data_IF_417898042750
#
_entry.id   IF_417898042750
#
_cell.length_a   1.000
_cell.length_b   1.000
_cell.length_c   1.000
_cell.angle_alpha   90.00
_cell.angle_beta   90.00
_cell.angle_gamma   90.00
#
_symmetry.space_group_name_H-M   'P 1'
#
loop_
_entity.id
_entity.type
_entity.pdbx_description
1 polymer ?
#
# COMPACT_ATOMS: atom_id res chain seq x y z
N UNK A 1 -9.89 16.37 -12.09
CA UNK A 1 -8.47 16.35 -11.94
C UNK A 1 -8.49 15.00 -10.88
N UNK A 2 -7.59 13.72 -11.28
CA UNK A 2 -7.67 12.91 -10.13
C UNK A 2 -6.08 13.58 -9.42
N UNK A 3 -6.16 13.63 -7.64
CA UNK A 3 -5.25 14.54 -7.25
C UNK A 3 -4.04 13.04 -6.84
N UNK A 4 -2.95 13.73 -6.68
CA UNK A 4 -2.03 12.64 -6.78
C UNK A 4 -2.31 11.90 -5.72
N UNK A 5 -2.02 10.83 -5.54
CA UNK A 5 -1.70 9.79 -4.24
C UNK A 5 -0.82 10.46 -3.28
N UNK A 6 -1.35 10.61 -2.03
CA UNK A 6 -0.90 11.08 -0.92
C UNK A 6 -0.08 9.93 -0.35
N UNK A 7 0.98 9.62 -0.69
CA UNK A 7 1.89 8.00 -0.17
C UNK A 7 2.54 8.09 1.53
N UNK A 8 2.40 7.45 1.92
CA UNK A 8 2.74 6.76 3.56
C UNK A 8 3.86 6.25 3.82
N UNK A 9 3.72 5.05 2.81
CA UNK A 9 5.05 4.13 2.86
C UNK A 9 5.26 3.53 1.58
N UNK A 10 6.78 3.17 1.87
CA UNK A 10 7.19 2.04 0.72
C UNK A 10 8.17 0.82 1.16
N UNK A 11 7.87 -0.23 1.15
CA UNK A 11 8.42 -1.32 1.03
C UNK A 11 8.87 -1.76 0.03
N UNK A 12 10.35 -2.17 -0.09
CA UNK A 12 11.09 -3.06 -1.02
C UNK A 12 10.65 -4.19 -0.53
N UNK A 13 11.08 -4.67 -1.83
CA UNK A 13 10.57 -6.20 -2.40
C UNK A 13 11.64 -6.33 -3.29
N UNK A 14 11.88 -7.69 -3.78
CA UNK A 14 13.20 -8.20 -4.41
C UNK A 14 12.96 -8.28 -5.82
N UNK A 15 14.17 -8.11 -5.96
CA UNK A 15 13.55 -7.31 -7.83
C UNK A 15 14.00 -5.76 -7.91
N UNK A 16 12.96 -5.27 -8.87
CA UNK A 16 12.36 -4.06 -9.06
C UNK A 16 11.12 -3.69 -8.79
N UNK A 17 11.17 -3.77 -7.45
CA UNK A 17 9.75 -3.94 -6.94
C UNK A 17 9.54 -3.04 -5.79
N UNK A 18 8.24 -2.24 -5.46
CA UNK A 18 7.99 -1.93 -3.86
C UNK A 18 6.33 -1.96 -3.56
N UNK A 19 6.04 -2.41 -2.32
CA UNK A 19 4.52 -1.78 -1.96
C UNK A 19 4.69 -0.18 -1.33
N UNK A 20 3.76 -0.04 -2.55
CA UNK A 20 3.59 1.47 -1.72
C UNK A 20 2.04 1.43 -0.97
N UNK A 21 2.23 2.23 0.21
CA UNK A 21 0.73 2.30 0.65
C UNK A 21 0.61 4.09 0.97
N UNK A 22 -0.59 3.82 0.25
CA UNK A 22 -1.09 5.65 -0.03
C UNK A 22 -2.59 5.84 -0.09
N UNK A 23 -2.61 6.86 0.06
CA UNK A 23 -4.29 7.78 0.40
C UNK A 23 -4.52 8.36 -0.69
N UNK A 24 -5.72 7.74 -1.33
CA UNK A 24 -5.76 8.19 -2.76
C UNK A 24 -7.24 8.80 -3.08
N UNK A 25 -7.89 9.53 -3.87
CA UNK A 25 -9.25 9.98 -3.89
C UNK A 25 -9.34 9.64 -4.71
N UNK A 26 -10.96 9.04 -4.76
CA UNK A 26 -11.89 8.59 -6.07
C UNK A 26 -13.08 9.08 -5.92
N UNK A 27 -14.02 9.62 -6.84
CA UNK A 27 -15.32 10.72 -7.10
C UNK A 27 -15.25 11.23 -5.42
N UNK A 28 -14.45 11.88 -4.70
CA UNK A 28 -14.67 12.67 -3.47
C UNK A 28 -14.48 11.74 -2.33
N UNK A 29 -14.32 10.89 -2.40
CA UNK A 29 -14.38 9.58 -1.54
C UNK A 29 -12.63 8.85 -1.19
N UNK A 30 -11.89 8.78 -0.20
CA UNK A 30 -10.74 9.16 0.28
C UNK A 30 -10.42 7.56 0.49
N UNK A 31 -9.78 6.65 0.06
CA UNK A 31 -9.20 5.04 0.14
C UNK A 31 -7.68 5.14 0.57
N UNK A 32 -7.60 3.56 1.16
CA UNK A 32 -6.11 3.56 1.73
C UNK A 32 -6.12 2.43 0.37
N UNK A 33 -4.74 2.92 -0.61
CA UNK A 33 -4.42 1.70 -1.62
C UNK A 33 -3.05 0.88 -0.84
N UNK A 34 -3.59 -0.43 -1.49
CA UNK A 34 -1.81 -0.82 -1.13
C UNK A 34 -1.53 -1.32 -2.35
N UNK A 35 -0.30 -1.04 -2.55
CA UNK A 35 -0.24 -1.48 -4.36
C UNK A 35 0.97 -1.79 -4.65
N UNK A 36 1.06 -2.97 -5.60
CA UNK A 36 2.71 -3.04 -6.23
C UNK A 36 3.41 -2.55 -7.10
N UNK A 37 4.60 -1.77 -7.08
CA UNK A 37 4.98 -0.34 -8.04
C UNK A 37 5.97 -1.26 -8.91
N UNK A 38 6.01 -1.35 -9.73
CA UNK A 38 7.39 -1.45 -10.74
C UNK A 38 8.71 -0.57 -11.03
N UNK A 39 9.83 -0.47 -11.30
CA UNK A 39 10.43 -0.13 -12.08
C UNK A 39 11.34 -0.48 -13.65
N UNK A 40 11.68 0.08 -14.01
CA UNK A 40 12.32 -0.15 -15.37
C UNK A 40 13.50 0.49 -15.57
N UNK A 41 13.62 1.45 -14.95
CA UNK A 41 14.58 2.74 -14.84
C UNK A 41 15.65 2.78 -14.16
N UNK A 42 16.20 1.98 -13.03
CA UNK A 42 16.98 1.82 -11.52
C UNK A 42 16.28 2.43 -11.00
N UNK A 43 14.59 2.65 -10.56
CA UNK A 43 14.14 3.38 -9.79
C UNK A 43 13.79 4.66 -9.92
N UNK A 44 14.25 5.13 -11.04
CA UNK A 44 13.78 6.76 -11.59
C UNK A 44 12.03 7.10 -11.92
N UNK A 45 11.41 5.81 -12.35
CA UNK A 45 10.08 6.01 -12.45
C UNK A 45 9.51 4.97 -11.71
N UNK A 46 8.45 4.82 -11.10
CA UNK A 46 7.33 3.68 -10.66
C UNK A 46 6.12 3.52 -10.98
N UNK A 47 5.91 2.73 -11.34
CA UNK A 47 4.58 2.00 -12.58
C UNK A 47 3.47 1.06 -11.59
N UNK A 48 2.74 1.96 -11.31
CA UNK A 48 1.72 0.80 -10.47
C UNK A 48 1.32 -0.54 -11.54
N UNK A 49 0.86 -1.77 -10.53
CA UNK A 49 0.61 -2.76 -10.88
C UNK A 49 -1.02 -3.09 -10.39
N UNK A 50 -1.32 -4.13 -11.51
CA UNK A 50 -2.45 -4.54 -10.96
C UNK A 50 -2.68 -5.64 -9.14
N UNK A 51 -0.80 -6.06 -8.99
CA UNK A 51 -1.79 -6.40 -7.73
C UNK A 51 -1.55 -5.77 -6.86
N UNK A 52 -2.83 -5.36 -5.88
CA UNK A 52 -2.99 -4.11 -5.37
C UNK A 52 -3.93 -4.69 -4.48
N UNK A 53 -4.36 -3.52 -3.73
CA UNK A 53 -5.93 -3.92 -2.78
C UNK A 53 -6.53 -2.29 -2.50
N UNK A 54 -7.27 -1.98 -2.72
CA UNK A 54 -8.18 -0.54 -2.08
C UNK A 54 -8.97 -0.56 -0.75
N UNK A 55 -8.44 -0.51 0.05
CA UNK A 55 -9.35 -0.29 1.38
C UNK A 55 -10.35 1.00 2.20
N UNK A 56 -11.38 0.77 1.66
CA UNK A 56 -12.57 1.37 2.60
C UNK A 56 -12.18 2.14 3.56
N UNK A 57 -12.42 3.36 3.89
CA UNK A 57 -11.82 3.94 5.24
C UNK A 57 -12.79 3.34 6.01
N UNK A 58 -14.33 2.98 6.23
CA UNK A 58 -14.89 2.06 7.09
C UNK A 58 -14.32 0.66 7.60
N UNK A 59 -13.37 -0.07 6.83
CA UNK A 59 -12.63 -1.65 7.06
C UNK A 59 -11.26 -0.80 7.24
N UNK A 60 -10.76 0.19 7.99
CA UNK A 60 -9.46 0.47 8.32
C UNK A 60 -8.88 0.20 10.02
N UNK A 61 -10.26 -0.05 10.88
CA UNK A 61 -9.79 -0.38 12.13
C UNK A 61 -9.80 -2.13 11.85
N UNK A 62 -10.81 -2.89 11.33
CA UNK A 62 -10.68 -3.79 10.80
C UNK A 62 -8.96 -4.57 10.28
N UNK A 63 -8.30 -3.67 9.32
CA UNK A 63 -7.56 -3.72 8.93
C UNK A 63 -6.91 -3.68 10.05
N UNK A 64 -6.65 -3.12 10.42
CA UNK A 64 -5.01 -1.88 11.55
C UNK A 64 -5.24 -3.34 12.98
N UNK A 65 -6.29 -4.03 12.99
CA UNK A 65 -6.25 -4.83 14.13
C UNK A 65 -5.97 -6.12 13.91
N UNK A 66 -5.86 -6.64 12.12
CA UNK A 66 -5.27 -8.00 11.80
C UNK A 66 -4.08 -8.09 11.59
N UNK A 67 -3.93 -6.22 11.03
CA UNK A 67 -2.10 -6.54 11.14
C UNK A 67 -1.58 -6.32 12.08
N UNK A 68 -1.93 -6.08 13.70
CA UNK A 68 -1.44 -5.91 14.72
C UNK A 68 -1.38 -7.43 15.48
N UNK A 69 -2.04 -8.17 15.19
CA UNK A 69 -2.77 -8.98 15.70
C UNK A 69 -1.76 -10.29 14.65
N UNK A 70 -1.59 -9.96 13.69
CA UNK A 70 -0.53 -10.51 12.69
C UNK A 70 1.25 -10.22 13.33
N UNK A 71 1.30 -9.42 13.25
CA UNK A 71 2.36 -8.88 14.26
C UNK A 71 3.18 -9.78 15.50
N UNK A 72 2.19 -9.80 16.03
CA UNK A 72 2.08 -10.08 18.00
C UNK A 72 2.32 -11.82 17.04
N UNK A 73 1.87 -12.13 16.29
CA UNK A 73 2.24 -13.65 16.28
C UNK A 73 3.62 -14.33 15.16
N UNK A 74 3.54 -13.36 14.27
CA UNK A 74 5.08 -13.61 13.38
C UNK A 74 6.23 -13.11 14.41
N UNK A 75 5.53 -12.28 15.27
CA UNK A 75 7.40 -11.72 16.20
C UNK A 75 7.16 -12.42 17.16
N UNK A 76 6.08 -13.11 18.10
CA UNK A 76 6.27 -13.96 18.91
C UNK A 76 7.29 -15.21 18.72
N UNK A 77 7.22 -15.40 17.68
CA UNK A 77 7.70 -16.95 16.59
C UNK A 77 9.34 -16.69 16.02
N UNK A 78 9.76 -15.71 17.00
CA UNK A 78 11.24 -15.36 16.71
C UNK A 78 11.68 -15.53 18.79
#
# INVERSE_FOLDING_TARGET
MAEEPKLLARIERAGNQELHASITEYKGKTYLDLRIFYTTDDGETWRPTQKGVTVYPEDLDTLANAIEDAKKELLALD
#
